data_IF_177926929566
#
_entry.id   IF_177926929566
#
_cell.length_a   1.000
_cell.length_b   1.000
_cell.length_c   1.000
_cell.angle_alpha   90.00
_cell.angle_beta   90.00
_cell.angle_gamma   90.00
#
_symmetry.space_group_name_H-M   'P 1'
#
loop_
_entity.id
_entity.type
_entity.pdbx_description
1 polymer ?
#
# COMPACT_ATOMS: atom_id res chain seq x y z
N UNK A 1 14.97 36.81 -3.47
CA UNK A 1 15.37 35.46 -3.99
C UNK A 1 14.31 35.03 -3.93
N UNK A 2 13.72 35.07 -5.40
CA UNK A 2 12.45 33.71 -5.53
C UNK A 2 13.31 33.06 -6.90
N UNK A 3 13.33 31.73 -6.23
CA UNK A 3 13.49 31.02 -7.55
C UNK A 3 12.62 30.11 -8.61
N UNK A 4 12.38 30.48 -9.84
CA UNK A 4 11.99 30.20 -10.65
C UNK A 4 12.67 28.72 -11.17
N UNK A 5 11.32 27.64 -11.50
CA UNK A 5 11.48 26.76 -11.76
C UNK A 5 10.72 26.44 -13.18
N UNK A 6 12.03 26.22 -14.41
CA UNK A 6 11.55 26.04 -15.44
C UNK A 6 10.30 24.96 -15.78
N UNK A 7 9.25 25.59 -16.55
CA UNK A 7 8.25 24.90 -17.35
C UNK A 7 9.13 23.79 -18.33
N UNK A 8 8.98 22.63 -18.95
CA UNK A 8 9.50 22.36 -20.17
C UNK A 8 8.20 21.56 -20.55
N UNK A 9 7.86 22.04 -22.25
CA UNK A 9 6.98 21.38 -22.83
C UNK A 9 8.15 20.78 -24.11
N UNK A 10 7.37 19.29 -23.51
CA UNK A 10 8.39 18.95 -25.22
C UNK A 10 6.93 17.67 -25.53
N UNK A 11 6.13 17.68 -26.53
CA UNK A 11 5.50 16.79 -26.74
C UNK A 11 5.86 15.48 -27.94
N UNK A 12 6.00 14.36 -27.63
CA UNK A 12 6.07 13.27 -27.82
C UNK A 12 4.96 12.47 -28.32
N UNK A 13 4.62 12.78 -29.77
CA UNK A 13 3.63 12.51 -30.43
C UNK A 13 4.16 10.52 -30.82
N UNK A 14 2.99 9.27 -30.37
CA UNK A 14 3.17 8.24 -30.80
C UNK A 14 1.78 7.64 -30.86
N UNK A 15 1.36 7.02 -32.02
CA UNK A 15 -0.03 6.19 -31.67
C UNK A 15 -0.21 5.04 -31.03
N UNK A 16 -0.92 4.80 -30.39
CA UNK A 16 -1.45 3.60 -30.29
C UNK A 16 -2.01 3.28 -29.15
N UNK A 17 -3.23 2.46 -28.35
CA UNK A 17 -3.83 3.11 -27.08
C UNK A 17 -3.25 2.30 -25.89
N UNK A 18 -2.00 2.70 -25.52
CA UNK A 18 -1.12 2.76 -24.26
C UNK A 18 -1.58 3.66 -22.93
N UNK A 19 -1.80 2.94 -22.37
CA UNK A 19 -2.49 3.61 -20.81
C UNK A 19 -0.86 4.19 -20.30
N UNK A 20 -0.90 5.28 -20.28
CA UNK A 20 0.41 6.18 -20.21
C UNK A 20 -0.52 6.88 -18.44
N UNK A 21 -0.04 6.24 -17.74
CA UNK A 21 0.00 7.54 -16.18
C UNK A 21 0.78 7.93 -16.48
N UNK A 22 0.52 10.00 -16.80
CA UNK A 22 1.16 11.10 -16.89
C UNK A 22 1.55 10.66 -15.06
N UNK A 23 2.66 11.57 -14.80
CA UNK A 23 2.71 12.33 -13.56
C UNK A 23 1.64 13.00 -12.84
N UNK A 24 0.39 13.70 -13.54
CA UNK A 24 -0.84 14.20 -13.31
C UNK A 24 -1.41 12.97 -12.61
N UNK A 25 -1.04 11.70 -13.53
CA UNK A 25 -2.60 10.54 -12.56
C UNK A 25 -1.86 9.87 -11.29
N UNK A 26 -0.46 10.30 -11.23
CA UNK A 26 0.17 9.72 -9.86
C UNK A 26 -0.82 11.25 -9.07
N UNK A 27 -0.31 12.47 -9.37
CA UNK A 27 -1.01 13.46 -8.63
C UNK A 27 -2.07 13.51 -8.25
N UNK A 28 -3.41 13.28 -8.86
CA UNK A 28 -4.44 13.17 -9.37
C UNK A 28 -5.45 12.24 -7.99
N UNK A 29 -4.36 10.66 -8.09
CA UNK A 29 -4.34 9.42 -7.16
C UNK A 29 -3.75 10.19 -5.85
N UNK A 30 -2.84 10.97 -5.73
CA UNK A 30 -2.69 11.19 -4.30
C UNK A 30 -3.41 12.75 -4.07
N UNK A 31 -4.69 12.08 -3.31
CA UNK A 31 -5.38 13.10 -3.05
C UNK A 31 -5.06 12.91 -1.70
N UNK A 32 -4.60 13.93 -1.03
CA UNK A 32 -3.86 14.26 0.06
C UNK A 32 -4.48 13.06 1.32
N UNK A 33 -3.54 12.44 1.91
CA UNK A 33 -3.40 11.36 2.80
C UNK A 33 -4.37 12.48 4.03
N UNK A 34 -5.84 12.25 4.30
CA UNK A 34 -6.95 13.06 5.13
C UNK A 34 -6.44 13.20 6.47
N UNK A 35 -6.13 14.51 6.80
CA UNK A 35 -6.02 14.55 7.99
C UNK A 35 -7.13 14.16 9.53
N UNK A 36 -6.96 13.74 10.10
CA UNK A 36 -8.01 13.55 11.64
C UNK A 36 -7.46 14.88 12.66
N UNK A 37 -8.36 16.04 12.33
CA UNK A 37 -7.74 17.40 12.87
C UNK A 37 -7.59 17.36 14.56
N UNK A 38 -7.39 16.69 15.12
CA UNK A 38 -7.45 16.58 16.80
C UNK A 38 -6.45 16.13 17.45
N UNK A 39 -5.20 15.76 17.35
CA UNK A 39 -3.74 15.70 17.77
C UNK A 39 -3.11 16.52 17.56
N UNK A 40 -3.03 17.37 18.94
CA UNK A 40 -1.31 17.91 19.14
C UNK A 40 -0.19 17.43 18.06
N UNK A 41 0.22 18.29 17.11
CA UNK A 41 1.58 18.28 16.14
C UNK A 41 2.63 18.28 16.80
N UNK A 42 2.62 17.15 17.34
CA UNK A 42 3.97 16.66 18.29
C UNK A 42 4.70 16.49 17.09
N UNK A 43 5.29 16.28 15.97
CA UNK A 43 6.19 15.64 15.15
C UNK A 43 6.53 16.82 13.37
N UNK A 44 7.84 16.46 12.66
CA UNK A 44 8.02 17.01 11.74
C UNK A 44 7.19 16.30 10.50
N UNK A 45 7.23 17.39 9.51
CA UNK A 45 6.71 16.78 8.18
C UNK A 45 7.80 15.44 8.00
N UNK A 46 7.49 14.42 7.41
CA UNK A 46 8.82 13.47 7.00
C UNK A 46 8.56 13.44 5.58
N UNK A 47 9.69 13.04 4.29
CA UNK A 47 9.02 13.02 2.72
C UNK A 47 9.73 11.64 3.02
N UNK A 48 9.58 10.58 2.26
CA UNK A 48 9.69 9.43 1.71
C UNK A 48 9.48 9.15 0.40
N UNK A 49 10.57 9.05 -0.58
CA UNK A 49 10.63 8.90 -1.76
C UNK A 49 10.61 7.31 -1.81
N UNK A 50 8.99 7.37 -2.97
CA UNK A 50 9.08 5.88 -3.72
C UNK A 50 10.09 5.53 -4.92
N UNK A 51 10.97 5.02 -4.83
CA UNK A 51 12.20 4.90 -5.96
C UNK A 51 11.53 4.02 -7.31
N UNK A 52 11.80 3.75 -8.15
CA UNK A 52 11.03 2.66 -9.14
C UNK A 52 9.92 2.40 -9.81
N UNK A 53 9.10 3.55 -9.40
CA UNK A 53 7.33 3.73 -10.02
C UNK A 53 7.37 4.16 -11.11
N UNK A 54 8.64 4.29 -12.87
CA UNK A 54 8.86 4.37 -13.47
C UNK A 54 9.81 5.57 -14.04
N UNK A 55 9.89 5.92 -14.79
CA UNK A 55 10.54 7.00 -15.40
C UNK A 55 9.93 8.54 -14.77
N UNK A 56 10.70 9.24 -14.04
CA UNK A 56 10.21 10.24 -13.95
C UNK A 56 8.73 9.99 -12.02
N UNK A 57 8.08 9.22 -12.25
CA UNK A 57 7.36 9.13 -10.72
C UNK A 57 8.37 9.12 -9.83
N UNK A 58 8.03 10.15 -8.94
CA UNK A 58 8.37 10.20 -7.23
C UNK A 58 6.49 10.10 -6.93
N UNK A 59 6.48 8.88 -5.95
CA UNK A 59 5.51 9.15 -4.96
C UNK A 59 6.30 9.52 -3.02
N UNK A 60 5.57 10.62 -2.69
CA UNK A 60 5.96 11.06 -1.50
C UNK A 60 5.11 10.46 -0.25
N UNK A 61 5.97 9.43 0.55
CA UNK A 61 4.45 9.27 2.01
C UNK A 61 4.84 10.76 2.82
N UNK A 62 3.62 11.22 3.00
CA UNK A 62 3.64 12.21 4.30
C UNK A 62 3.28 11.49 5.45
N UNK A 63 3.92 11.77 6.62
CA UNK A 63 3.97 10.94 7.99
C UNK A 63 4.05 12.44 8.73
N UNK A 64 3.09 12.33 9.66
CA UNK A 64 2.88 13.67 11.00
C UNK A 64 3.19 12.54 12.38
N UNK A 65 4.00 12.82 12.87
CA UNK A 65 4.67 12.93 14.03
C UNK A 65 6.03 11.72 13.80
N UNK A 66 6.43 10.79 14.63
CA UNK A 66 7.60 9.72 14.42
C UNK A 66 7.37 8.67 13.54
N UNK A 67 8.20 8.37 12.46
CA UNK A 67 8.19 7.46 11.43
C UNK A 67 7.83 5.81 12.00
N UNK A 68 6.63 5.24 12.04
CA UNK A 68 6.79 3.60 12.18
C UNK A 68 7.92 2.66 12.17
N UNK A 69 8.59 2.06 13.23
CA UNK A 69 9.59 0.93 12.61
C UNK A 69 9.54 0.29 11.32
N UNK A 70 8.16 0.25 11.31
CA UNK A 70 7.45 -1.23 9.93
C UNK A 70 7.54 -0.22 8.61
N UNK A 71 7.83 1.04 8.33
CA UNK A 71 6.98 1.61 8.00
C UNK A 71 8.60 1.62 6.73
N UNK A 72 9.83 2.06 6.85
CA UNK A 72 10.57 1.68 5.86
C UNK A 72 11.36 0.46 5.57
N UNK A 73 11.28 -0.70 5.64
CA UNK A 73 10.81 -2.14 5.47
C UNK A 73 9.62 -2.50 4.29
N UNK A 74 8.49 -2.15 5.19
CA UNK A 74 7.28 -1.63 4.11
C UNK A 74 7.45 -1.81 2.81
N UNK A 75 8.09 -0.51 2.77
CA UNK A 75 8.28 0.71 1.40
C UNK A 75 9.04 -0.18 0.64
N UNK A 76 10.22 -0.65 1.02
CA UNK A 76 11.49 -0.91 0.58
C UNK A 76 10.48 -2.67 -0.41
N UNK A 77 10.41 -3.22 0.31
CA UNK A 77 9.68 -4.68 0.23
C UNK A 77 8.41 -4.37 -1.23
N UNK A 78 7.49 -3.83 -1.19
CA UNK A 78 6.28 -2.93 -1.86
C UNK A 78 7.10 -2.60 -3.20
N UNK A 79 8.06 -1.65 -2.94
CA UNK A 79 9.14 -0.99 -4.19
C UNK A 79 9.67 -2.11 -5.23
N UNK A 80 10.36 -3.33 -4.45
CA UNK A 80 10.79 -4.45 -5.38
C UNK A 80 9.67 -5.20 -6.28
N UNK A 81 8.37 -5.01 -5.48
CA UNK A 81 7.47 -6.03 -6.30
C UNK A 81 7.03 -5.43 -7.84
N UNK A 82 7.36 -3.63 -7.73
CA UNK A 82 6.74 -2.89 -8.96
C UNK A 82 8.02 -3.14 -9.80
N UNK A 83 8.91 -3.85 -10.03
CA UNK A 83 10.34 -4.64 -10.29
C UNK A 83 9.58 -5.77 -11.72
N UNK A 84 8.44 -6.41 -10.97
CA UNK A 84 7.96 -7.23 -11.83
C UNK A 84 7.94 -7.06 -13.21
N UNK A 85 8.14 -7.70 -13.87
CA UNK A 85 7.99 -8.10 -15.74
C UNK A 85 6.57 -8.54 -15.81
N UNK A 86 5.87 -8.43 -17.00
CA UNK A 86 4.67 -8.96 -17.43
C UNK A 86 4.89 -10.31 -17.46
N UNK A 87 3.63 -11.25 -17.08
CA UNK A 87 4.18 -12.39 -17.14
C UNK A 87 4.97 -13.24 -15.94
N UNK A 88 5.56 -12.25 -15.19
CA UNK A 88 6.59 -12.76 -14.70
C UNK A 88 5.98 -13.94 -13.39
N UNK A 89 4.85 -14.85 -13.58
CA UNK A 89 4.61 -16.05 -13.04
C UNK A 89 4.38 -17.07 -14.25
N UNK A 90 4.74 -16.87 -15.09
CA UNK A 90 4.16 -17.15 -16.62
C UNK A 90 3.04 -17.84 -17.20
N UNK A 91 2.00 -17.72 -16.23
CA UNK A 91 0.55 -17.72 -16.64
C UNK A 91 0.02 -16.05 -16.89
N UNK A 92 0.66 -15.27 -17.39
CA UNK A 92 -0.14 -14.03 -17.85
C UNK A 92 -0.03 -12.71 -16.72
N UNK A 93 0.58 -13.25 -15.73
CA UNK A 93 0.70 -12.19 -14.79
C UNK A 93 0.97 -10.59 -15.17
N UNK A 94 0.23 -9.61 -14.58
CA UNK A 94 0.32 -7.86 -14.74
C UNK A 94 1.36 -7.44 -13.65
N UNK A 95 2.01 -6.41 -13.83
CA UNK A 95 3.33 -5.97 -13.13
C UNK A 95 2.12 -5.35 -12.33
N UNK A 96 3.12 -4.90 -10.86
CA UNK A 96 1.84 -4.74 -9.99
C UNK A 96 2.08 -3.21 -10.34
N UNK A 97 1.02 -2.62 -10.03
CA UNK A 97 0.09 -1.46 -10.46
C UNK A 97 0.93 -0.65 -9.20
N UNK A 98 1.41 0.59 -9.13
CA UNK A 98 1.00 2.01 -8.19
C UNK A 98 0.28 2.41 -7.64
N UNK A 99 -0.91 2.04 -7.94
CA UNK A 99 -1.97 2.56 -7.29
C UNK A 99 -2.31 1.29 -6.10
N UNK A 100 -1.75 0.14 -6.21
CA UNK A 100 -1.97 -1.00 -5.51
C UNK A 100 -0.72 -0.76 -4.73
N UNK A 101 0.58 -0.20 -4.36
CA UNK A 101 1.41 0.23 -3.40
C UNK A 101 0.61 1.24 -2.74
N UNK A 102 0.12 1.98 -3.00
CA UNK A 102 -0.65 3.80 -2.38
C UNK A 102 -1.90 2.77 -1.39
N UNK A 103 -2.82 1.93 -2.02
CA UNK A 103 -3.90 1.04 -1.34
C UNK A 103 -3.44 0.64 -0.46
N UNK A 104 -1.88 0.00 -1.04
CA UNK A 104 -1.23 -1.24 0.85
C UNK A 104 -0.91 -0.12 1.47
N UNK A 105 -0.05 0.85 1.33
CA UNK A 105 0.32 1.48 2.24
C UNK A 105 -0.76 2.45 3.42
N UNK A 106 -1.86 2.57 2.29
CA UNK A 106 -2.81 3.59 3.22
C UNK A 106 -3.73 2.15 4.22
N UNK A 107 -4.12 0.71 3.73
CA UNK A 107 -4.78 -0.57 4.44
C UNK A 107 -3.25 -0.24 5.57
N UNK A 108 -2.11 -0.23 5.50
CA UNK A 108 -0.97 -0.47 6.88
C UNK A 108 -0.91 0.37 7.51
N UNK A 109 -0.98 1.52 7.13
CA UNK A 109 -1.28 3.06 7.86
C UNK A 109 -2.45 2.48 9.19
N UNK A 110 -3.47 1.95 8.55
CA UNK A 110 -4.88 2.27 8.74
C UNK A 110 -4.87 1.00 9.87
N UNK A 111 -3.97 -0.09 9.72
CA UNK A 111 -4.44 -1.23 10.66
C UNK A 111 -2.72 -1.64 11.56
N UNK A 112 -1.53 -1.17 11.19
CA UNK A 112 -0.34 -1.62 11.85
C UNK A 112 -0.03 -0.78 12.91
N UNK A 113 0.22 -1.11 14.08
CA UNK A 113 1.63 -0.62 15.23
C UNK A 113 2.45 -0.99 15.08
N UNK A 114 3.65 -0.22 15.70
CA UNK A 114 5.18 -0.64 15.76
C UNK A 114 5.13 -2.21 16.24
N UNK A 115 4.33 -2.39 16.95
CA UNK A 115 4.17 -3.80 17.94
C UNK A 115 3.55 -5.22 16.64
N UNK A 116 3.03 -4.68 15.46
CA UNK A 116 2.00 -5.57 14.53
C UNK A 116 3.36 -5.77 13.54
N UNK A 117 3.96 -7.57 13.85
CA UNK A 117 4.88 -8.14 12.93
C UNK A 117 4.39 -7.17 11.18
N UNK A 118 5.34 -7.34 10.51
CA UNK A 118 5.09 -6.73 8.69
C UNK A 118 4.43 -8.36 7.95
N UNK A 119 3.70 -7.94 7.57
CA UNK A 119 3.02 -8.88 6.66
C UNK A 119 4.38 -9.70 5.23
N UNK A 120 3.82 -10.23 5.18
CA UNK A 120 4.50 -11.02 4.06
C UNK A 120 3.42 -10.18 2.31
N UNK A 121 4.01 -9.82 1.59
CA UNK A 121 4.18 -8.65 0.52
C UNK A 121 3.63 -9.72 -1.31
N UNK A 122 2.70 -10.34 -1.04
CA UNK A 122 2.27 -11.36 -2.24
C UNK A 122 1.69 -10.68 -3.66
N UNK A 123 2.45 -10.09 -4.49
CA UNK A 123 2.04 -10.14 -6.04
C UNK A 123 0.76 -10.96 -6.42
N UNK A 124 -0.29 -10.58 -6.87
CA UNK A 124 -1.59 -11.19 -7.44
C UNK A 124 -1.72 -10.65 -8.59
N UNK A 125 -2.07 -12.08 -9.73
CA UNK A 125 -1.56 -12.21 -11.31
C UNK A 125 -2.67 -10.86 -11.61
N UNK A 126 -3.27 -10.07 -10.97
CA UNK A 126 -4.15 -9.14 -11.55
C UNK A 126 -3.40 -7.58 -11.38
N UNK A 127 -2.15 -7.42 -10.84
CA UNK A 127 -1.53 -6.47 -10.30
C UNK A 127 -1.89 -5.80 -9.21
N UNK A 128 -2.08 -6.78 -8.36
CA UNK A 128 -2.64 -6.26 -6.71
C UNK A 128 -1.76 -6.76 -6.01
N UNK A 129 -1.78 -6.19 -5.00
CA UNK A 129 -1.23 -6.79 -3.38
C UNK A 129 -1.84 -7.33 -2.43
N UNK A 130 -1.02 -8.71 -2.06
CA UNK A 130 -2.34 -9.04 -0.91
C UNK A 130 -1.41 -9.23 0.51
N UNK A 131 -1.38 -9.00 1.35
CA UNK A 131 -1.02 -8.56 2.47
C UNK A 131 -1.31 -9.80 3.18
N UNK A 132 -0.31 -10.92 3.86
CA UNK A 132 -0.21 -12.12 4.43
C UNK A 132 0.15 -12.39 5.76
N UNK A 133 -0.79 -12.73 6.74
CA UNK A 133 -0.10 -12.91 8.17
C UNK A 133 -0.52 -14.25 8.39
N UNK A 134 0.50 -15.29 8.37
CA UNK A 134 0.49 -16.49 8.83
C UNK A 134 1.42 -16.81 10.30
N UNK A 135 0.80 -16.08 11.54
CA UNK A 135 1.34 -16.45 12.57
C UNK A 135 0.31 -16.46 13.63
N UNK A 136 0.78 -16.79 15.04
CA UNK A 136 0.53 -17.35 16.04
C UNK A 136 -0.96 -18.08 15.84
N UNK A 137 -0.94 -19.47 14.90
CA UNK A 137 -2.34 -19.99 14.32
C UNK A 137 -3.30 -19.02 14.05
N UNK A 138 -3.01 -18.06 13.48
CA UNK A 138 -3.84 -16.80 12.60
C UNK A 138 -3.44 -16.94 11.14
N UNK A 139 -4.35 -17.23 10.27
CA UNK A 139 -4.30 -16.96 9.00
C UNK A 139 -4.79 -15.89 8.53
N UNK A 140 -4.11 -14.59 8.11
CA UNK A 140 -4.93 -13.32 7.90
C UNK A 140 -4.52 -12.92 6.16
N UNK A 141 -5.52 -12.78 5.44
CA UNK A 141 -5.26 -12.48 4.01
C UNK A 141 -6.05 -10.98 3.61
N UNK A 142 -4.97 -10.16 3.66
CA UNK A 142 -5.82 -8.84 2.84
C UNK A 142 -5.33 -8.25 1.43
N UNK A 143 -6.26 -8.19 0.66
CA UNK A 143 -5.86 -7.93 -0.68
C UNK A 143 -6.49 -6.33 -1.09
N UNK A 144 -5.55 -5.63 -0.68
CA UNK A 144 -5.50 -4.05 -1.23
C UNK A 144 -6.33 -3.76 -2.59
N UNK A 145 -7.54 -3.39 -2.65
CA UNK A 145 -8.38 -3.51 -3.99
C UNK A 145 -8.07 -1.83 -4.58
N UNK A 146 -8.57 -1.17 -3.67
CA UNK A 146 -8.35 0.84 -3.83
C UNK A 146 -8.00 1.24 -2.00
N UNK A 147 -8.21 2.42 -2.17
CA UNK A 147 -7.47 3.05 -1.25
C UNK A 147 -8.83 3.17 0.06
N UNK A 148 -8.86 2.39 1.14
CA UNK A 148 -9.99 2.22 2.30
C UNK A 148 -10.99 1.17 2.05
N UNK A 149 -10.71 0.03 0.87
CA UNK A 149 -11.36 -0.99 0.64
C UNK A 149 -10.37 -2.09 -0.08
N UNK A 150 -10.88 -3.21 1.08
CA UNK A 150 -9.95 -4.22 0.72
C UNK A 150 -10.62 -5.51 0.77
N UNK A 151 -10.33 -6.41 0.19
CA UNK A 151 -11.35 -7.86 0.58
C UNK A 151 -10.14 -8.49 1.26
N UNK A 152 -10.86 -9.17 2.44
CA UNK A 152 -10.14 -10.07 3.92
C UNK A 152 -10.90 -11.46 4.23
N UNK A 153 -9.53 -12.33 4.18
CA UNK A 153 -10.06 -13.46 4.84
C UNK A 153 -9.65 -13.91 5.90
N UNK A 154 -9.67 -13.89 7.08
CA UNK A 154 -9.49 -14.50 8.27
C UNK A 154 -9.50 -16.12 9.00
N UNK A 155 -8.93 -16.31 9.22
CA UNK A 155 -9.26 -18.06 10.08
C UNK A 155 -8.26 -18.02 11.36
N UNK A 156 -8.92 -18.28 12.85
CA UNK A 156 -7.70 -18.58 14.12
C UNK A 156 -8.09 -19.99 14.15
N UNK A 157 -7.20 -20.80 14.37
CA UNK A 157 -6.76 -22.36 13.97
C UNK A 157 -6.67 -22.77 15.57
N UNK A 158 -6.59 -21.42 16.34
CA UNK A 158 -6.85 -22.01 17.86
C UNK A 158 -8.27 -21.47 18.41
N UNK A 159 -8.96 -20.90 17.33
CA UNK A 159 -10.85 -20.43 18.23
C UNK A 159 -11.56 -21.31 17.79
N UNK A 160 -13.16 -21.50 18.65
CA UNK A 160 -14.05 -22.18 17.70
C UNK A 160 -14.59 -21.10 17.26
N UNK A 161 -14.62 -19.93 16.73
CA UNK A 161 -15.59 -19.05 15.62
C UNK A 161 -14.84 -19.20 14.16
N UNK A 162 -16.56 -18.61 13.78
CA UNK A 162 -16.59 -18.82 12.17
C UNK A 162 -15.48 -18.86 11.24
N UNK A 163 -14.79 -18.33 10.74
CA UNK A 163 -13.85 -17.46 10.02
C UNK A 163 -14.49 -16.66 9.37
N UNK A 164 -13.49 -15.42 8.44
CA UNK A 164 -14.32 -14.65 7.55
C UNK A 164 -13.71 -15.28 6.20
N UNK A 165 -14.45 -15.45 5.49
CA UNK A 165 -13.70 -15.54 4.12
C UNK A 165 -14.59 -14.74 3.06
N UNK A 166 -13.60 -13.95 1.97
CA UNK A 166 -13.52 -13.44 1.20
C UNK A 166 -14.62 -11.98 1.40
N UNK A 167 -14.38 -11.48 2.44
CA UNK A 167 -15.46 -9.95 2.41
C UNK A 167 -14.55 -9.22 1.95
N UNK A 168 -15.67 -8.34 1.34
CA UNK A 168 -14.98 -7.20 0.63
C UNK A 168 -15.60 -5.85 1.47
N UNK A 169 -14.84 -5.40 1.95
CA UNK A 169 -15.52 -4.20 3.49
C UNK A 169 -14.62 -2.63 2.92
N UNK A 170 -15.13 -2.00 3.48
CA UNK A 170 -14.14 -0.61 3.39
C UNK A 170 -14.11 -0.14 5.16
N UNK A 171 -15.17 -1.09 5.78
CA UNK A 171 -14.91 -1.56 7.06
C UNK A 171 -13.05 -2.09 7.82
N UNK A 172 -11.95 -0.91 7.99
CA UNK A 172 -10.92 -1.51 8.41
C UNK A 172 -11.01 -1.93 10.15
N UNK A 173 -11.88 -2.17 10.24
CA UNK A 173 -12.43 -2.50 11.73
C UNK A 173 -12.40 -4.01 12.17
N UNK A 174 -12.54 -4.20 11.04
CA UNK A 174 -12.43 -6.21 10.79
C UNK A 174 -11.44 -6.42 10.83
N UNK A 175 -10.00 -6.11 10.09
CA UNK A 175 -8.45 -6.32 10.06
C UNK A 175 -7.80 -5.56 10.94
N UNK A 176 -8.24 -4.43 11.44
CA UNK A 176 -7.49 -3.90 13.01
C UNK A 176 -7.94 -4.87 14.30
N UNK A 177 -8.82 -5.82 14.06
CA UNK A 177 -9.60 -6.55 14.81
C UNK A 177 -8.44 -7.51 14.75
N UNK A 178 -8.75 -8.10 13.88
CA UNK A 178 -7.48 -9.84 13.43
C UNK A 178 -6.06 -9.25 13.65
N UNK A 179 -5.40 -8.47 13.33
CA UNK A 179 -4.34 -7.34 14.17
C UNK A 179 -4.37 -7.41 15.14
N UNK A 180 -4.67 -7.21 15.73
CA UNK A 180 -4.62 -6.99 17.35
C UNK A 180 -4.80 -8.33 18.13
N UNK A 181 -5.61 -9.67 17.60
CA UNK A 181 -5.35 -11.03 17.66
C UNK A 181 -3.72 -11.52 17.58
N UNK A 182 -3.56 -10.85 16.29
CA UNK A 182 -1.81 -11.26 15.78
C UNK A 182 -1.18 -10.85 17.32
N UNK A 183 -1.44 -9.64 17.66
CA UNK A 183 0.06 -8.45 18.52
C UNK A 183 -0.43 -9.39 19.78
N UNK A 184 -1.48 -9.80 20.55
CA UNK A 184 -2.02 -10.27 21.80
C UNK A 184 -1.43 -11.54 21.98
N UNK A 185 -1.09 -12.34 20.92
CA UNK A 185 -0.59 -13.48 20.87
C UNK A 185 0.99 -13.41 20.71
N UNK A 186 1.59 -12.57 20.74
CA UNK A 186 2.98 -12.19 20.42
C UNK A 186 3.50 -12.21 21.58
#
# INVERSE_FOLDING_TARGET
MVYDVPCFDEQITTSGDDFFLTAKDVLSSVRSFAFRPEATLTGGRRHIPLQHLGPGVTAVVEWNGDLPTWLSEAIQRLTRLTQLQQNWNSYGARPVRVNSIVAALDTLHSVMSDDTPLPEFVPTPRGTIQFEWHIHGIELEVDALSPGQVRVSYEDLRGINDGIEDLITTNLAVVRGAVSTIVARG
#
